data_IF_485629049062
#
_entry.id   IF_485629049062
#
_cell.length_a   1.000
_cell.length_b   1.000
_cell.length_c   1.000
_cell.angle_alpha   90.00
_cell.angle_beta   90.00
_cell.angle_gamma   90.00
#
_symmetry.space_group_name_H-M   'P 1'
#
loop_
_entity.id
_entity.type
_entity.pdbx_description
1 polymer ?
#
# COMPACT_ATOMS: atom_id res chain seq x y z
N UNK A 1 29.75 -6.70 26.75
CA UNK A 1 29.02 -5.69 26.92
C UNK A 1 28.47 -5.37 25.51
N UNK A 2 26.54 -5.26 25.93
CA UNK A 2 26.03 -5.47 24.47
C UNK A 2 25.76 -4.20 24.04
N UNK A 3 25.78 -3.68 23.04
CA UNK A 3 25.27 -2.37 22.17
C UNK A 3 23.85 -2.97 21.87
N UNK A 4 22.80 -2.82 22.72
CA UNK A 4 21.30 -2.40 22.78
C UNK A 4 20.95 -2.20 20.95
N UNK A 5 20.19 -3.10 20.75
CA UNK A 5 19.28 -3.06 19.20
C UNK A 5 19.23 -1.83 19.42
N UNK A 6 19.57 -0.98 18.16
CA UNK A 6 18.89 0.53 18.28
C UNK A 6 18.74 0.41 16.85
N UNK A 7 16.94 0.45 16.53
CA UNK A 7 16.00 1.30 15.51
C UNK A 7 16.74 0.31 14.16
N UNK A 8 15.91 -0.89 13.99
CA UNK A 8 15.41 -0.77 12.82
C UNK A 8 13.83 -0.84 12.48
N UNK A 9 13.21 0.51 12.71
CA UNK A 9 12.42 1.13 11.82
C UNK A 9 12.74 1.52 10.69
N UNK A 10 13.13 0.55 9.73
CA UNK A 10 13.36 0.51 8.77
C UNK A 10 11.88 1.38 8.22
N UNK A 11 12.26 2.54 8.07
CA UNK A 11 10.77 3.46 7.09
C UNK A 11 10.69 2.39 6.33
N UNK A 12 9.62 1.55 6.38
CA UNK A 12 8.81 0.53 5.15
C UNK A 12 8.23 1.58 4.51
N UNK A 13 8.80 2.37 3.46
CA UNK A 13 8.08 2.73 2.19
C UNK A 13 7.07 2.06 2.17
N UNK A 14 6.17 2.76 2.06
CA UNK A 14 5.08 1.94 1.49
C UNK A 14 4.77 1.38 0.11
N UNK A 15 5.23 0.01 0.41
CA UNK A 15 5.26 -0.61 -0.74
C UNK A 15 3.95 -1.02 -1.46
N UNK A 16 3.82 -0.79 -2.57
CA UNK A 16 3.08 -0.52 -3.40
C UNK A 16 3.75 -2.07 -4.73
N UNK A 17 3.06 -3.01 -4.13
CA UNK A 17 3.22 -4.11 -5.06
C UNK A 17 2.80 -3.95 -6.86
N UNK A 18 4.32 -4.56 -7.30
CA UNK A 18 4.02 -4.49 -8.58
C UNK A 18 2.92 -5.59 -9.36
N UNK A 19 1.68 -4.90 -9.17
CA UNK A 19 0.92 -5.59 -10.28
C UNK A 19 0.70 -5.28 -11.74
N UNK A 20 0.24 -6.32 -12.43
CA UNK A 20 -0.19 -6.36 -13.91
C UNK A 20 -1.27 -6.36 -14.48
N UNK A 21 -2.04 -6.70 -13.87
CA UNK A 21 -3.39 -6.73 -14.08
C UNK A 21 -4.52 -5.90 -13.53
N UNK A 22 -5.51 -5.63 -13.73
CA UNK A 22 -6.54 -4.53 -13.58
C UNK A 22 -7.33 -5.70 -12.86
N UNK A 23 -7.72 -6.84 -12.16
CA UNK A 23 -8.27 -7.86 -11.18
C UNK A 23 -7.48 -7.63 -10.19
N UNK A 24 -5.99 -7.86 -10.12
CA UNK A 24 -4.93 -7.95 -9.05
C UNK A 24 -5.33 -6.71 -8.57
N UNK A 25 -4.87 -5.68 -9.51
CA UNK A 25 -5.01 -4.25 -8.77
C UNK A 25 -6.26 -3.85 -7.94
N UNK A 26 -7.40 -4.34 -8.36
CA UNK A 26 -8.85 -4.45 -7.74
C UNK A 26 -8.69 -4.95 -6.18
N UNK A 27 -8.38 -6.26 -6.58
CA UNK A 27 -8.13 -7.22 -5.25
C UNK A 27 -6.85 -6.90 -4.22
N UNK A 28 -5.78 -5.79 -4.54
CA UNK A 28 -5.48 -5.33 -3.69
C UNK A 28 -6.10 -4.08 -3.15
N UNK A 29 -6.41 -2.95 -4.26
CA UNK A 29 -7.77 -2.25 -3.65
C UNK A 29 -8.21 -2.48 -2.66
N UNK A 30 -9.23 -3.65 -2.57
CA UNK A 30 -10.44 -4.24 -1.84
C UNK A 30 -9.31 -4.41 -0.58
N UNK A 31 -8.14 -4.91 -0.54
CA UNK A 31 -7.18 -5.55 0.91
C UNK A 31 -7.46 -4.21 1.76
N UNK A 32 -6.48 -3.44 0.71
CA UNK A 32 -5.63 -2.51 1.61
C UNK A 32 -7.01 -1.23 2.02
N UNK A 33 -8.37 -1.52 1.29
CA UNK A 33 -9.29 -0.33 1.87
C UNK A 33 -9.99 -0.92 3.50
N UNK A 34 -10.25 -2.48 2.96
CA UNK A 34 -10.61 -3.03 4.71
C UNK A 34 -9.23 -2.97 5.76
N UNK A 35 -8.21 -3.01 5.51
CA UNK A 35 -7.20 -2.73 6.28
C UNK A 35 -7.08 -1.68 6.85
N UNK A 36 -7.25 -0.32 6.26
CA UNK A 36 -7.53 1.22 6.18
C UNK A 36 -8.68 1.37 7.61
N UNK A 37 -9.93 0.51 7.24
CA UNK A 37 -10.83 0.33 8.05
C UNK A 37 -10.77 -0.04 9.05
N UNK A 38 -9.89 -0.74 9.58
CA UNK A 38 -9.49 -1.56 10.97
C UNK A 38 -8.39 -1.14 11.48
N UNK A 39 -7.29 -0.29 10.92
CA UNK A 39 -6.30 0.53 10.52
C UNK A 39 -6.26 1.71 12.13
N UNK A 40 -5.02 1.64 13.06
CA UNK A 40 -4.98 2.53 13.61
C UNK A 40 -4.57 3.69 13.47
N UNK A 41 -4.43 5.08 13.98
CA UNK A 41 -4.77 6.21 13.68
C UNK A 41 -2.92 6.76 12.90
N UNK A 42 -2.40 5.75 13.81
CA UNK A 42 -0.62 5.47 13.30
C UNK A 42 -0.43 4.86 12.01
N UNK A 43 -1.23 4.14 11.70
CA UNK A 43 -1.20 3.13 10.69
C UNK A 43 -1.80 3.52 9.27
N UNK A 44 -2.82 4.68 9.17
CA UNK A 44 -3.43 5.11 8.59
C UNK A 44 -3.12 6.00 7.69
N UNK A 45 -2.21 6.70 7.67
CA UNK A 45 -1.84 7.95 6.81
C UNK A 45 -1.13 6.63 5.57
N UNK A 46 -0.30 5.67 6.25
CA UNK A 46 0.37 4.43 5.14
C UNK A 46 -0.66 3.80 4.39
N UNK A 47 -1.83 3.63 4.89
CA UNK A 47 -2.46 2.72 3.97
C UNK A 47 -3.25 3.61 2.93
N UNK A 48 -3.58 5.13 3.34
CA UNK A 48 -4.23 5.70 2.64
C UNK A 48 -2.88 6.37 1.46
N UNK A 49 -1.88 6.06 1.63
CA UNK A 49 -1.04 6.23 0.33
C UNK A 49 -1.08 5.63 -0.28
N UNK A 50 -0.73 3.92 0.22
CA UNK A 50 -0.98 3.02 -0.52
C UNK A 50 -2.15 2.44 -1.39
N UNK A 51 -3.28 3.18 -0.91
CA UNK A 51 -4.46 3.45 -1.52
C UNK A 51 -4.55 3.95 -2.79
N UNK A 52 -3.86 5.39 -2.46
CA UNK A 52 -3.86 6.48 -3.79
C UNK A 52 -2.66 5.99 -4.79
N UNK A 53 -1.75 5.22 -4.17
CA UNK A 53 -1.03 4.48 -5.26
C UNK A 53 -1.03 3.50 -6.26
N UNK A 54 -2.18 2.61 -5.49
CA UNK A 54 -3.23 1.93 -6.21
C UNK A 54 -4.27 2.09 -6.98
N UNK A 55 -4.65 3.22 -7.03
CA UNK A 55 -5.53 3.94 -7.41
C UNK A 55 -5.66 4.49 -8.53
N UNK A 56 -4.26 5.17 -8.64
CA UNK A 56 -3.63 6.30 -9.85
C UNK A 56 -3.42 4.64 -11.14
N UNK A 57 -2.41 3.51 -10.28
CA UNK A 57 -2.19 2.44 -11.41
C UNK A 57 -3.57 2.34 -11.92
N UNK A 58 -4.23 1.90 -11.39
CA UNK A 58 -5.69 1.58 -11.95
C UNK A 58 -6.33 2.09 -12.75
N UNK A 59 -5.96 3.63 -13.10
CA UNK A 59 -7.08 4.55 -13.37
C UNK A 59 -5.69 4.65 -15.34
N UNK A 60 -4.73 4.54 -14.66
CA UNK A 60 -3.61 4.18 -15.93
C UNK A 60 -3.74 2.71 -16.48
N UNK A 61 -3.21 1.85 -16.32
CA UNK A 61 -3.84 0.54 -16.86
C UNK A 61 -5.52 0.85 -17.39
N UNK A 62 -6.63 1.18 -16.88
CA UNK A 62 -7.73 1.20 -17.45
C UNK A 62 -7.70 2.04 -18.76
N UNK A 63 -7.04 3.12 -18.60
CA UNK A 63 -6.75 3.98 -19.85
C UNK A 63 -5.91 3.11 -20.89
N UNK A 64 -4.87 2.41 -21.00
CA UNK A 64 -4.33 1.79 -21.79
C UNK A 64 -5.00 0.52 -22.79
N UNK A 65 -6.71 0.56 -21.56
CA UNK A 65 -7.58 -0.60 -22.43
C UNK A 65 -8.75 -0.44 -22.98
N UNK A 66 -8.46 0.98 -23.22
CA UNK A 66 -10.02 1.67 -24.04
C UNK A 66 -9.58 2.38 -24.75
#
# INVERSE_FOLDING_TARGET
MGTKGSDALSSVEPFIPALESLDEICEWLGTFRERLRLARSDEREHFEFVIGGLEEKFRKRRAELS
#
